data_IF_303672100084
#
_entry.id   IF_303672100084
#
_cell.length_a   1.000
_cell.length_b   1.000
_cell.length_c   1.000
_cell.angle_alpha   90.00
_cell.angle_beta   90.00
_cell.angle_gamma   90.00
#
_symmetry.space_group_name_H-M   'P 1'
#
loop_
_entity.id
_entity.type
_entity.pdbx_description
1 polymer ?
#
# COMPACT_ATOMS: atom_id res chain seq x y z
N UNK A 1 12.14 16.36 3.27
CA UNK A 1 11.61 15.23 2.54
C UNK A 1 12.42 14.57 1.41
N UNK A 2 13.17 13.41 1.14
CA UNK A 2 14.09 12.77 0.52
C UNK A 2 13.06 12.38 -0.79
N UNK A 3 12.89 13.31 -1.88
CA UNK A 3 12.09 13.03 -3.15
C UNK A 3 13.25 12.08 -3.97
N UNK A 4 13.12 10.62 -4.14
CA UNK A 4 13.70 10.14 -4.75
C UNK A 4 12.98 9.41 -6.05
N UNK A 5 13.20 9.90 -7.05
CA UNK A 5 13.18 9.32 -8.60
C UNK A 5 13.85 8.55 -8.47
N UNK A 6 12.89 7.28 -8.28
CA UNK A 6 13.30 5.71 -8.45
C UNK A 6 12.90 5.06 -9.95
N UNK A 7 13.45 4.15 -11.03
CA UNK A 7 12.89 3.27 -11.10
C UNK A 7 12.35 1.84 -10.77
N UNK A 8 11.20 1.56 -11.29
CA UNK A 8 10.50 0.06 -10.93
C UNK A 8 11.76 -0.63 -10.57
N UNK A 9 11.57 -1.44 -9.61
CA UNK A 9 13.10 -2.16 -8.92
C UNK A 9 12.61 -3.66 -10.24
N UNK A 10 13.35 -4.68 -10.45
CA UNK A 10 13.64 -5.14 -11.16
C UNK A 10 12.35 -6.28 -10.32
N UNK A 11 11.65 -7.18 -11.01
CA UNK A 11 10.84 -8.33 -10.55
C UNK A 11 11.74 -9.29 -9.58
N UNK A 12 10.99 -9.65 -8.52
CA UNK A 12 11.73 -10.18 -7.94
C UNK A 12 10.26 -11.44 -7.49
N UNK A 13 10.93 -12.78 -7.72
CA UNK A 13 10.43 -13.98 -7.26
C UNK A 13 10.01 -14.56 -6.04
N UNK A 14 8.94 -15.52 -5.69
CA UNK A 14 8.32 -15.38 -4.13
C UNK A 14 9.58 -15.91 -3.48
N UNK A 15 10.48 -17.05 -4.17
CA UNK A 15 11.73 -17.83 -3.55
C UNK A 15 12.97 -16.75 -2.74
N UNK A 16 13.19 -15.48 -3.24
CA UNK A 16 13.47 -14.61 -2.41
C UNK A 16 12.90 -13.86 -1.71
N UNK A 17 11.64 -14.30 -0.81
CA UNK A 17 10.93 -13.30 0.07
C UNK A 17 11.54 -13.72 1.29
N UNK A 18 11.91 -14.67 1.80
CA UNK A 18 12.51 -14.88 3.21
C UNK A 18 13.82 -14.05 3.63
N UNK A 19 14.85 -14.11 2.48
CA UNK A 19 15.79 -13.53 2.72
C UNK A 19 15.68 -12.31 2.51
N UNK A 20 15.14 -11.05 1.98
CA UNK A 20 14.41 -10.36 1.96
C UNK A 20 13.73 -9.32 3.36
N UNK A 21 13.05 -10.78 3.93
CA UNK A 21 12.74 -10.46 4.98
C UNK A 21 13.87 -10.68 6.28
N UNK A 22 14.35 -11.17 6.17
CA UNK A 22 15.68 -11.67 7.23
C UNK A 22 16.75 -9.96 6.89
N UNK A 23 16.61 -8.77 5.87
CA UNK A 23 17.00 -8.37 5.55
C UNK A 23 16.56 -6.52 6.09
N UNK A 24 15.39 -7.04 6.27
CA UNK A 24 14.06 -5.75 6.43
C UNK A 24 12.98 -5.88 7.27
N UNK A 25 13.39 -4.43 7.87
CA UNK A 25 11.62 -4.50 8.76
C UNK A 25 10.36 -4.05 8.15
N UNK A 26 10.75 -3.68 6.85
CA UNK A 26 9.07 -2.98 6.12
C UNK A 26 9.85 -3.33 4.68
N UNK A 27 8.87 -4.54 4.38
CA UNK A 27 8.70 -4.74 2.86
C UNK A 27 7.31 -4.57 2.07
N UNK A 28 7.71 -3.46 0.69
CA UNK A 28 6.71 -3.19 0.11
C UNK A 28 6.88 -3.80 -1.23
N UNK A 29 6.25 -4.59 -1.66
CA UNK A 29 5.64 -5.13 -2.89
C UNK A 29 4.56 -4.44 -4.03
N UNK A 30 5.19 -3.91 -5.03
CA UNK A 30 4.08 -3.49 -6.18
C UNK A 30 4.01 -4.61 -7.27
N UNK A 31 2.66 -5.29 -7.14
CA UNK A 31 2.15 -5.54 -7.96
C UNK A 31 1.43 -5.60 -9.08
N UNK A 32 1.15 -5.83 -10.36
CA UNK A 32 1.13 -5.40 -11.71
C UNK A 32 -0.34 -6.15 -11.58
N UNK A 33 -1.44 -5.42 -11.70
CA UNK A 33 -2.56 -6.13 -11.66
C UNK A 33 -3.54 -6.54 -12.88
N UNK A 34 -2.52 -6.24 -14.03
CA UNK A 34 -2.88 -6.39 -15.48
C UNK A 34 -2.08 -7.79 -15.71
N UNK A 35 -1.40 -8.19 -14.93
CA UNK A 35 -0.84 -9.41 -15.39
C UNK A 35 -1.32 -10.72 -15.35
N UNK A 36 -2.74 -10.62 -14.44
CA UNK A 36 -3.75 -11.24 -13.73
C UNK A 36 -4.63 -11.49 -14.89
N UNK A 37 -4.99 -12.35 -15.43
CA UNK A 37 -6.56 -12.61 -16.50
C UNK A 37 -7.28 -13.59 -15.58
N UNK A 38 -6.58 -14.61 -15.27
CA UNK A 38 -7.60 -15.67 -14.40
C UNK A 38 -7.49 -15.46 -12.96
N UNK A 39 -8.71 -14.94 -12.38
CA UNK A 39 -8.76 -14.75 -11.02
C UNK A 39 -9.67 -16.53 -10.00
N UNK A 40 -8.96 -16.95 -9.42
CA UNK A 40 -9.47 -18.14 -8.55
C UNK A 40 -9.87 -17.46 -7.34
N UNK A 41 -10.99 -17.43 -6.44
CA UNK A 41 -11.10 -17.33 -5.41
C UNK A 41 -10.88 -18.29 -4.27
N UNK A 42 -10.32 -19.57 -4.75
CA UNK A 42 -9.78 -20.75 -3.84
C UNK A 42 -9.24 -20.04 -2.95
N UNK A 43 -8.28 -19.30 -3.13
CA UNK A 43 -7.38 -18.79 -2.10
C UNK A 43 -8.18 -18.00 -0.72
N UNK A 44 -9.22 -17.71 -0.97
CA UNK A 44 -10.05 -16.79 -0.12
C UNK A 44 -10.73 -17.40 0.77
N UNK A 45 -11.06 -17.38 2.07
CA UNK A 45 -11.31 -17.53 3.36
C UNK A 45 -13.00 -17.35 3.10
N UNK A 46 -13.96 -17.41 4.03
CA UNK A 46 -15.10 -17.38 4.23
C UNK A 46 -15.69 -16.00 4.41
N UNK A 47 -14.42 -14.99 5.88
CA UNK A 47 -14.56 -13.75 5.69
C UNK A 47 -14.52 -13.13 4.03
N UNK A 48 -12.94 -13.35 3.44
CA UNK A 48 -12.59 -12.44 2.27
C UNK A 48 -13.68 -12.67 1.33
N UNK A 49 -14.21 -13.75 1.24
CA UNK A 49 -15.58 -14.06 0.17
C UNK A 49 -16.65 -13.25 1.10
N UNK A 50 -17.01 -13.30 1.73
CA UNK A 50 -18.48 -12.34 2.33
C UNK A 50 -17.72 -10.45 1.93
N UNK A 51 -16.43 -10.32 2.21
CA UNK A 51 -16.00 -8.65 1.85
C UNK A 51 -15.96 -8.93 0.21
N UNK A 52 -15.76 -9.81 -0.20
CA UNK A 52 -15.50 -9.91 -1.83
C UNK A 52 -16.84 -9.30 -2.00
N UNK A 53 -18.31 -10.08 -1.91
CA UNK A 53 -19.27 -10.10 -2.24
C UNK A 53 -20.40 -8.80 -2.13
N UNK A 54 -19.71 -7.61 -1.53
CA UNK A 54 -20.32 -6.68 -1.08
C UNK A 54 -19.20 -5.44 -2.00
N UNK A 55 -18.83 -6.01 -2.52
CA UNK A 55 -17.76 -5.57 -3.77
C UNK A 55 -18.86 -5.22 -4.83
N UNK A 56 -19.01 -3.88 -5.40
CA UNK A 56 -20.35 -3.86 -6.37
C UNK A 56 -19.59 -3.97 -8.01
N UNK A 57 -18.14 -3.61 -8.53
CA UNK A 57 -17.79 -3.16 -10.03
C UNK A 57 -16.32 -4.86 -9.75
N UNK A 58 -16.55 -5.32 -10.67
CA UNK A 58 -15.66 -6.25 -11.49
C UNK A 58 -14.24 -6.16 -11.23
N UNK A 59 -14.08 -4.70 -11.33
CA UNK A 59 -12.93 -3.70 -11.09
C UNK A 59 -12.30 -4.27 -9.51
N UNK A 60 -13.43 -3.83 -8.79
CA UNK A 60 -12.72 -3.73 -7.69
C UNK A 60 -12.60 -4.87 -7.08
N UNK A 61 -13.60 -6.12 -7.46
CA UNK A 61 -13.57 -7.65 -7.25
C UNK A 61 -12.19 -8.04 -7.68
N UNK A 62 -11.54 -7.89 -8.75
CA UNK A 62 -10.15 -8.17 -9.50
C UNK A 62 -9.23 -8.27 -8.45
N UNK A 63 -9.28 -6.57 -7.84
CA UNK A 63 -7.80 -6.40 -7.32
C UNK A 63 -8.01 -6.50 -5.67
N UNK A 64 -9.21 -6.86 -5.27
CA UNK A 64 -9.38 -7.83 -4.05
C UNK A 64 -8.73 -8.99 -3.94
N UNK A 65 -9.17 -10.02 -5.41
CA UNK A 65 -9.13 -11.27 -5.18
C UNK A 65 -7.10 -11.64 -5.05
N UNK A 66 -7.06 -10.74 -6.22
CA UNK A 66 -5.38 -10.65 -6.76
C UNK A 66 -4.74 -10.34 -5.41
N UNK A 67 -4.87 -9.07 -4.82
CA UNK A 67 -3.94 -8.58 -4.19
C UNK A 67 -4.11 -9.79 -3.00
N UNK A 68 -5.41 -9.98 -2.02
CA UNK A 68 -5.59 -11.15 -1.03
C UNK A 68 -4.85 -12.54 -1.25
N UNK A 69 -4.91 -12.82 -2.77
CA UNK A 69 -4.04 -14.13 -3.14
C UNK A 69 -2.69 -13.70 -3.18
N UNK A 70 -1.74 -12.85 -3.74
CA UNK A 70 -0.77 -12.47 -3.66
C UNK A 70 -0.40 -12.50 -2.26
N UNK A 71 -0.80 -11.58 -1.34
CA UNK A 71 -0.22 -11.34 0.12
C UNK A 71 -0.06 -12.64 0.59
N UNK A 72 -0.93 -13.50 0.54
CA UNK A 72 -0.98 -14.96 1.10
C UNK A 72 -0.05 -16.00 0.49
N UNK A 73 0.23 -15.85 -0.81
CA UNK A 73 1.83 -16.32 -1.59
C UNK A 73 2.76 -15.38 -0.68
N UNK A 74 3.05 -14.44 -0.41
CA UNK A 74 3.56 -13.47 0.21
C UNK A 74 4.14 -14.12 1.67
N UNK A 75 2.82 -14.13 2.34
CA UNK A 75 2.97 -14.10 4.10
C UNK A 75 3.05 -16.02 4.41
N UNK A 76 2.97 -16.91 3.45
CA UNK A 76 3.23 -18.32 3.27
C UNK A 76 5.23 -18.49 3.33
N UNK A 77 5.61 -17.20 2.49
CA UNK A 77 6.63 -17.31 2.43
C UNK A 77 7.77 -16.73 3.51
N UNK A 78 6.84 -15.73 4.37
CA UNK A 78 7.54 -15.10 5.41
C UNK A 78 7.09 -15.58 6.84
N UNK A 79 6.24 -16.59 6.83
CA UNK A 79 5.97 -16.81 8.27
C UNK A 79 5.89 -18.92 7.82
N UNK A 80 7.04 -19.36 7.26
CA UNK A 80 6.94 -20.54 6.84
C UNK A 80 5.47 -21.60 6.92
N UNK A 81 4.62 -20.99 6.65
CA UNK A 81 3.51 -22.08 6.14
C UNK A 81 3.42 -22.63 5.04
N UNK A 82 3.23 -23.91 5.20
CA UNK A 82 3.06 -24.65 4.58
C UNK A 82 2.24 -24.56 2.71
N UNK A 83 1.25 -23.99 2.87
CA UNK A 83 -0.08 -23.11 1.95
C UNK A 83 -0.23 -22.06 2.38
N UNK A 84 -0.52 -21.07 0.85
CA UNK A 84 -1.44 -20.07 1.30
C UNK A 84 -2.54 -20.21 1.69
N UNK A 85 -3.58 -21.28 1.30
CA UNK A 85 -4.44 -21.64 1.88
C UNK A 85 -4.55 -21.57 3.76
N UNK A 86 -3.75 -21.93 4.30
CA UNK A 86 -3.70 -21.55 5.67
C UNK A 86 -3.73 -20.02 6.25
N UNK A 87 -3.06 -19.68 5.29
CA UNK A 87 -3.25 -18.04 5.58
C UNK A 87 -4.19 -17.38 5.47
N UNK A 88 -5.33 -16.93 7.03
CA UNK A 88 -6.42 -16.25 6.94
C UNK A 88 -5.66 -14.67 7.49
N UNK A 89 -6.79 -14.08 6.43
CA UNK A 89 -6.80 -12.59 6.28
C UNK A 89 -8.12 -11.89 6.73
N UNK A 90 -8.20 -11.02 7.54
CA UNK A 90 -9.91 -10.01 8.14
C UNK A 90 -9.08 -8.62 8.43
N UNK A 91 -10.24 -8.10 7.90
CA UNK A 91 -10.05 -6.60 8.64
C UNK A 91 -10.67 -6.28 10.20
N UNK A 92 -9.98 -5.34 10.76
CA UNK A 92 -10.10 -5.11 12.14
C UNK A 92 -11.80 -3.72 12.39
N UNK A 93 -12.01 -3.38 13.20
CA UNK A 93 -12.81 -2.30 13.53
C UNK A 93 -12.54 -1.19 12.80
N UNK A 94 -11.28 -0.78 12.42
CA UNK A 94 -10.64 0.59 11.80
C UNK A 94 -10.41 -0.10 10.19
N UNK A 95 -10.75 -1.09 9.72
CA UNK A 95 -10.39 -1.61 8.48
C UNK A 95 -8.90 -2.01 7.60
N UNK A 96 -8.10 -2.16 8.94
CA UNK A 96 -6.87 -2.93 8.84
C UNK A 96 -6.91 -3.86 8.26
N UNK A 97 -5.76 -4.44 7.30
CA UNK A 97 -6.00 -5.88 7.12
C UNK A 97 -4.96 -6.55 8.55
N UNK A 98 -5.78 -7.60 8.85
CA UNK A 98 -4.88 -8.14 10.31
C UNK A 98 -4.64 -9.82 9.37
N UNK A 99 -3.87 -10.73 10.24
CA UNK A 99 -3.73 -11.95 9.80
C UNK A 99 -3.89 -12.62 10.88
N UNK A 100 -4.54 -13.79 11.02
CA UNK A 100 -5.10 -14.79 11.74
C UNK A 100 -3.80 -15.42 12.95
N UNK A 101 -3.38 -15.21 13.60
CA UNK A 101 -2.50 -15.89 14.84
C UNK A 101 -1.17 -15.27 14.39
N UNK A 102 -0.86 -14.09 13.79
CA UNK A 102 0.35 -13.33 13.63
C UNK A 102 0.07 -11.87 13.73
N UNK A 103 -0.16 -11.47 15.25
CA UNK A 103 -0.46 -10.36 15.33
C UNK A 103 1.03 -9.40 15.70
N UNK A 104 1.77 -10.16 14.97
CA UNK A 104 3.45 -9.16 15.00
C UNK A 104 3.62 -8.87 13.80
N UNK A 105 2.67 -9.12 13.04
CA UNK A 105 3.03 -8.76 11.40
C UNK A 105 1.86 -7.25 10.91
N UNK A 106 2.41 -6.33 10.70
CA UNK A 106 1.66 -5.37 9.65
C UNK A 106 1.30 -5.51 8.53
N UNK A 107 0.18 -5.02 8.19
CA UNK A 107 -0.06 -4.86 6.92
C UNK A 107 -0.49 -3.84 6.41
N UNK A 108 -0.07 -2.91 5.03
CA UNK A 108 -0.88 -2.01 4.90
C UNK A 108 -0.92 -2.52 2.99
N UNK A 109 -2.11 -1.78 2.66
CA UNK A 109 -2.45 -2.05 0.85
C UNK A 109 -3.35 -0.84 0.63
N UNK A 110 -2.29 -0.51 -0.66
CA UNK A 110 -3.38 0.47 -1.21
C UNK A 110 -2.95 0.30 -2.95
N UNK A 111 -3.76 0.92 -3.62
CA UNK A 111 -3.98 0.50 -5.16
C UNK A 111 -4.32 2.12 -5.86
N UNK A 112 -3.59 1.64 -7.18
CA UNK A 112 -3.88 2.88 -7.76
C UNK A 112 -5.26 1.51 -9.34
N UNK A 113 -5.22 2.61 -10.52
CA UNK A 113 -5.85 1.46 -10.95
C UNK A 113 -5.46 0.03 -11.66
N UNK A 114 -3.63 0.14 -12.19
CA UNK A 114 -3.20 -1.01 -12.58
C UNK A 114 -2.03 -1.87 -11.90
N UNK A 115 -1.81 -0.86 -10.21
CA UNK A 115 -0.79 -1.37 -9.40
C UNK A 115 -1.71 -1.69 -8.21
N UNK A 116 -1.35 -2.53 -7.34
CA UNK A 116 -1.33 -2.91 -6.01
C UNK A 116 0.18 -2.82 -4.95
N UNK A 117 0.10 -1.55 -4.11
CA UNK A 117 1.10 -2.00 -3.23
C UNK A 117 0.66 -2.67 -1.79
N UNK A 118 1.65 -3.26 -1.58
CA UNK A 118 1.31 -4.31 -0.13
C UNK A 118 2.57 -4.47 0.26
N UNK A 119 2.22 -3.71 1.63
CA UNK A 119 3.06 -3.60 2.73
C UNK A 119 3.00 -4.83 3.94
N UNK A 120 4.31 -5.22 4.09
CA UNK A 120 4.60 -6.26 5.47
C UNK A 120 5.57 -5.85 5.99
N UNK A 121 5.53 -5.51 7.24
CA UNK A 121 6.24 -5.05 8.37
C UNK A 121 6.23 -5.99 9.63
N UNK A 122 7.09 -5.26 10.27
CA UNK A 122 7.54 -5.77 11.70
C UNK A 122 7.06 -4.92 12.53
N UNK A 123 7.16 -3.70 12.24
CA UNK A 123 6.50 -2.69 12.82
C UNK A 123 5.51 -1.82 12.26
N UNK A 124 4.66 -0.86 13.30
CA UNK A 124 3.35 0.05 12.53
C UNK A 124 3.85 0.04 11.67
N UNK A 125 3.10 0.22 9.88
CA UNK A 125 2.94 0.81 8.87
C UNK A 125 1.79 1.64 8.10
N UNK A 126 2.16 2.08 7.40
CA UNK A 126 1.28 3.09 6.62
C UNK A 126 1.57 3.24 4.71
N UNK A 127 0.90 3.03 4.16
CA UNK A 127 1.56 3.05 2.63
C UNK A 127 0.08 3.75 1.86
N UNK A 128 0.43 4.91 0.84
CA UNK A 128 -0.73 4.75 0.01
C UNK A 128 0.56 4.93 -1.96
N UNK A 129 -0.71 5.12 -2.75
CA UNK A 129 -0.07 5.06 -3.59
C UNK A 129 -1.07 5.64 -4.74
N UNK A 130 -0.46 6.48 -5.65
CA UNK A 130 -1.32 7.28 -6.84
C UNK A 130 -0.50 7.36 -7.96
N UNK A 131 -1.23 7.13 -8.92
CA UNK A 131 -0.76 7.36 -10.22
C UNK A 131 -0.71 8.88 -10.52
N UNK A 132 0.57 9.12 -11.59
CA UNK A 132 0.88 10.76 -11.42
C UNK A 132 0.12 11.29 -13.06
N UNK A 133 -1.54 10.84 -13.16
CA UNK A 133 -1.62 11.60 -14.32
C UNK A 133 -2.28 13.33 -14.01
N UNK A 134 -2.17 13.51 -15.32
CA UNK A 134 -2.79 15.02 -15.44
C UNK A 134 -4.08 15.01 -14.63
N UNK A 135 -3.98 15.74 -13.16
CA UNK A 135 -5.05 15.75 -12.58
C UNK A 135 -6.18 16.61 -13.04
N UNK A 136 -7.52 16.27 -13.34
CA UNK A 136 -8.38 16.43 -13.54
C UNK A 136 -9.14 16.92 -12.13
N UNK A 137 -8.72 17.90 -11.40
CA UNK A 137 -8.53 18.06 -9.79
C UNK A 137 -9.93 17.95 -9.42
N UNK A 138 -10.19 16.19 -8.69
CA UNK A 138 -11.02 16.13 -8.07
C UNK A 138 -11.50 17.26 -7.15
N UNK A 139 -12.58 17.58 -7.01
CA UNK A 139 -13.42 18.67 -6.06
C UNK A 139 -12.45 19.13 -4.60
N UNK A 140 -12.16 18.02 -4.06
CA UNK A 140 -11.30 17.51 -2.54
C UNK A 140 -9.94 18.30 -2.85
N UNK A 141 -9.47 18.08 -4.16
CA UNK A 141 -7.83 18.47 -4.35
C UNK A 141 -8.00 20.08 -4.50
N UNK A 142 -9.26 20.62 -4.73
CA UNK A 142 -9.18 22.34 -5.12
C UNK A 142 -9.45 22.94 -3.67
N UNK A 143 -10.01 22.17 -3.06
CA UNK A 143 -10.14 22.35 -1.60
C UNK A 143 -8.93 22.40 -0.74
N UNK A 144 -7.56 21.59 -0.88
CA UNK A 144 -6.54 21.42 -0.85
C UNK A 144 -5.34 22.58 -1.00
N UNK A 145 -5.75 22.92 -2.64
CA UNK A 145 -5.16 23.88 -3.28
C UNK A 145 -5.30 25.24 -2.57
N UNK A 146 -6.56 25.50 -2.14
CA UNK A 146 -7.56 27.00 -1.72
C UNK A 146 -6.80 27.26 -0.16
N UNK A 147 -6.71 26.08 0.46
CA UNK A 147 -5.81 26.81 2.12
C UNK A 147 -4.87 26.67 1.83
N UNK A 148 -3.88 25.57 0.96
CA UNK A 148 -1.91 26.05 0.68
C UNK A 148 -1.99 27.53 -0.33
N UNK A 149 -2.77 27.68 -1.02
CA UNK A 149 -2.63 28.68 -2.41
C UNK A 149 -2.62 30.37 -1.53
N UNK A 150 -2.68 30.26 0.06
CA UNK A 150 -2.89 31.77 0.09
C UNK A 150 -1.11 32.09 0.37
N UNK A 151 -0.25 31.47 0.63
CA UNK A 151 0.95 30.97 0.80
C UNK A 151 2.16 30.83 -0.33
N UNK A 152 1.67 29.98 -1.38
CA UNK A 152 2.37 30.08 -2.30
C UNK A 152 1.96 29.67 -4.05
N UNK A 153 1.98 30.55 -4.75
CA UNK A 153 1.72 30.86 -6.10
C UNK A 153 2.19 29.78 -7.45
N UNK A 154 3.47 28.67 -5.99
CA UNK A 154 3.99 28.16 -7.21
C UNK A 154 4.04 26.46 -6.46
N UNK A 155 3.28 26.08 -5.99
CA UNK A 155 2.53 24.39 -5.88
C UNK A 155 2.66 23.55 -6.75
N UNK A 156 3.23 22.81 -7.42
CA UNK A 156 2.97 21.96 -8.50
C UNK A 156 1.90 20.66 -8.19
N UNK A 157 0.98 20.50 -9.36
CA UNK A 157 0.17 18.65 -9.32
C UNK A 157 0.91 17.98 -8.74
N UNK A 158 2.48 17.79 -8.68
CA UNK A 158 3.16 16.33 -8.25
C UNK A 158 3.26 16.94 -6.89
N UNK A 159 3.67 18.12 -6.72
CA UNK A 159 3.82 17.97 -4.71
C UNK A 159 2.25 17.88 -3.98
N UNK A 160 1.18 18.63 -4.42
CA UNK A 160 0.07 18.31 -4.17
C UNK A 160 -0.34 17.13 -3.61
N UNK A 161 0.10 15.98 -4.53
CA UNK A 161 -0.41 15.00 -4.98
C UNK A 161 0.69 14.12 -3.85
N UNK A 162 1.66 14.40 -3.73
CA UNK A 162 2.66 13.93 -2.64
C UNK A 162 2.64 14.16 -1.36
N UNK A 163 1.47 15.04 -1.25
CA UNK A 163 1.01 15.43 0.14
C UNK A 163 -0.19 14.50 0.43
N UNK A 164 -1.07 14.66 -0.57
CA UNK A 164 -2.41 13.86 -0.55
C UNK A 164 -1.62 12.32 0.00
N UNK A 165 -0.99 11.65 -0.73
CA UNK A 165 -0.39 10.40 -0.59
C UNK A 165 0.08 10.08 0.70
N UNK A 166 1.09 11.32 0.85
CA UNK A 166 1.65 11.15 2.36
C UNK A 166 0.69 10.94 3.71
N UNK A 167 -0.62 12.53 3.25
CA UNK A 167 -1.73 12.21 4.44
C UNK A 167 -2.73 10.82 4.42
N UNK A 168 -2.68 10.17 2.95
CA UNK A 168 -3.70 8.59 3.23
C UNK A 168 -2.54 7.87 3.56
N UNK A 169 -1.37 8.01 3.53
CA UNK A 169 -0.55 6.79 3.90
C UNK A 169 -0.50 6.92 5.84
N UNK A 170 -0.32 8.35 6.33
CA UNK A 170 -0.72 8.58 7.79
C UNK A 170 -1.46 8.19 8.35
N UNK A 171 -2.76 8.76 7.45
CA UNK A 171 -4.37 7.95 7.95
C UNK A 171 -4.27 6.79 8.04
N UNK A 172 -3.97 5.95 7.56
CA UNK A 172 -3.70 4.38 7.56
C UNK A 172 -2.68 4.23 8.12
N UNK A 173 -1.46 4.20 9.17
CA UNK A 173 -0.44 4.39 10.06
C UNK A 173 -1.74 4.75 11.25
N UNK A 174 -1.98 5.76 11.96
CA UNK A 174 -2.67 6.54 12.97
C UNK A 174 -4.51 5.88 13.07
N UNK A 175 -4.72 5.55 12.03
CA UNK A 175 -5.81 4.74 12.59
C UNK A 175 -7.04 6.08 12.38
N UNK A 176 -6.59 7.08 12.41
CA UNK A 176 -7.03 8.32 12.13
C UNK A 176 -7.61 8.45 10.61
N UNK A 177 -9.26 8.71 10.56
CA UNK A 177 -10.40 9.21 9.62
C UNK A 177 -8.92 10.16 8.78
N UNK A 178 -9.63 9.72 7.15
CA UNK A 178 -8.95 10.98 6.74
C UNK A 178 -9.78 12.82 6.49
N UNK A 179 -11.01 12.47 7.05
CA UNK A 179 -11.56 13.75 6.69
C UNK A 179 -10.42 14.56 8.10
N UNK A 180 -10.17 13.86 9.25
CA UNK A 180 -9.46 14.35 10.31
C UNK A 180 -8.14 15.11 9.55
N UNK A 181 -7.71 13.70 9.21
CA UNK A 181 -5.96 14.27 8.99
C UNK A 181 -5.47 15.67 7.20
N UNK A 182 -7.04 15.75 6.64
CA UNK A 182 -7.41 16.15 5.39
C UNK A 182 -6.85 18.13 5.96
N UNK A 183 -7.56 18.40 7.34
CA UNK A 183 -7.82 19.04 7.88
C UNK A 183 -6.63 19.86 8.81
N UNK A 184 -5.81 19.19 9.00
CA UNK A 184 -4.70 19.46 10.30
C UNK A 184 -3.61 18.97 8.90
N UNK A 185 -2.15 20.07 10.11
CA UNK A 185 -0.83 19.90 9.33
C UNK A 185 -0.76 18.27 10.19
N UNK A 186 0.45 17.79 9.42
CA UNK A 186 0.55 16.51 10.06
C UNK A 186 2.04 16.95 11.11
N UNK A 187 1.82 16.09 12.17
CA UNK A 187 3.33 16.35 12.74
C UNK A 187 4.12 14.94 12.61
N UNK A 188 5.01 15.00 11.99
CA UNK A 188 5.97 13.88 11.37
C UNK A 188 7.02 13.77 12.21
N UNK A 189 7.14 14.20 13.81
CA UNK A 189 8.39 14.60 14.12
C UNK A 189 8.50 13.02 14.80
N UNK A 190 7.75 12.43 15.04
CA UNK A 190 7.46 11.38 15.39
C UNK A 190 7.41 9.58 14.76
N UNK A 191 7.43 10.07 13.55
CA UNK A 191 7.41 8.80 12.73
C UNK A 191 8.21 9.09 11.35
N UNK A 192 8.99 7.90 10.81
CA UNK A 192 9.81 7.99 9.80
C UNK A 192 8.84 8.13 8.31
N UNK A 193 9.25 8.79 7.52
CA UNK A 193 7.92 9.19 6.46
C UNK A 193 9.09 8.94 5.00
N UNK A 194 8.79 8.45 4.12
CA UNK A 194 9.51 8.55 2.82
C UNK A 194 8.38 8.55 1.71
N UNK A 195 8.45 9.54 0.69
CA UNK A 195 7.64 9.48 -0.86
C UNK A 195 8.45 9.76 -1.94
N UNK A 196 8.42 8.41 -2.83
CA UNK A 196 8.94 7.80 -3.55
C UNK A 196 8.30 8.19 -5.31
N UNK A 197 8.95 9.14 -6.30
CA UNK A 197 8.06 8.97 -7.50
C UNK A 197 8.80 7.69 -8.23
N UNK A 198 8.19 6.78 -8.76
CA UNK A 198 8.46 5.37 -9.42
C UNK A 198 8.54 5.86 -10.86
N UNK A 199 8.87 5.43 -11.53
CA UNK A 199 9.16 5.56 -13.16
C UNK A 199 8.19 6.73 -13.91
N UNK A 200 8.38 7.98 -12.90
CA UNK A 200 8.37 8.98 -13.16
C UNK A 200 6.13 8.76 -13.67
N UNK A 201 5.86 8.06 -12.86
CA UNK A 201 4.39 7.43 -12.99
C UNK A 201 3.87 6.93 -11.77
N UNK A 202 4.25 6.55 -10.83
CA UNK A 202 3.41 6.16 -9.48
C UNK A 202 3.82 7.39 -8.66
N UNK A 203 3.26 8.01 -7.25
CA UNK A 203 3.70 8.45 -6.14
C UNK A 203 3.71 7.26 -5.42
N UNK A 204 4.63 6.61 -4.39
CA UNK A 204 4.30 5.96 -3.39
C UNK A 204 4.91 6.82 -2.03
N UNK A 205 3.91 7.03 -0.70
CA UNK A 205 4.12 7.72 0.28
C UNK A 205 4.37 6.08 0.91
N UNK A 206 5.11 6.49 2.28
CA UNK A 206 5.24 5.22 3.28
C UNK A 206 5.51 5.92 4.71
N UNK A 207 4.76 5.49 5.71
CA UNK A 207 5.27 6.00 7.18
C UNK A 207 5.43 5.04 7.91
N UNK A 208 6.11 5.12 8.89
CA UNK A 208 6.66 3.94 10.15
C UNK A 208 7.04 4.78 11.35
N UNK A 209 7.09 4.15 12.14
CA UNK A 209 7.58 4.46 14.06
C UNK A 209 8.85 5.10 13.25
N UNK A 210 8.81 6.09 14.28
CA UNK A 210 10.63 6.60 14.24
C UNK A 210 11.81 6.10 14.33
N UNK A 211 11.98 5.01 14.11
CA UNK A 211 13.45 4.11 14.22
C UNK A 211 14.12 4.08 12.99
N UNK A 212 14.91 3.94 12.83
CA UNK A 212 16.06 3.29 11.42
C UNK A 212 15.59 1.73 10.78
N UNK A 213 14.33 2.10 10.36
CA UNK A 213 14.12 0.80 9.67
C UNK A 213 14.10 0.57 8.48
N UNK A 214 15.28 -1.01 8.32
CA UNK A 214 15.51 -1.15 6.74
C UNK A 214 13.97 -0.85 6.01
N UNK A 215 14.21 -0.22 4.91
CA UNK A 215 12.64 -0.12 4.02
C UNK A 215 13.73 -1.02 2.40
N UNK A 216 12.68 -2.04 2.26
CA UNK A 216 12.41 -2.44 0.97
C UNK A 216 11.68 -2.46 -0.07
N UNK A 217 11.72 -1.62 -1.43
CA UNK A 217 10.47 -1.52 -2.17
C UNK A 217 10.92 -2.73 -2.93
N UNK A 218 9.99 -3.38 -3.41
CA UNK A 218 10.21 -4.54 -4.92
C UNK A 218 9.02 -4.66 -5.31
N UNK A 219 9.38 -4.96 -7.02
CA UNK A 219 8.38 -5.48 -7.77
C UNK A 219 8.26 -6.47 -8.05
N UNK A 220 7.03 -7.29 -7.72
CA UNK A 220 6.87 -8.78 -7.32
C UNK A 220 6.47 -9.32 -8.99
N UNK A 221 7.19 -10.22 -9.72
CA UNK A 221 6.97 -11.52 -10.55
C UNK A 221 5.49 -11.35 -10.53
N UNK A 222 5.23 -11.81 -11.56
CA UNK A 222 3.86 -12.79 -12.03
C UNK A 222 3.85 -14.16 -10.80
N UNK A 223 2.09 -14.22 -10.51
CA UNK A 223 3.10 -15.57 -9.62
C UNK A 223 1.59 -16.36 -9.96
N UNK A 224 2.45 -17.39 -10.76
CA UNK A 224 1.27 -18.81 -11.52
C UNK A 224 0.82 -19.50 -10.62
N UNK A 225 -0.68 -19.51 -10.24
CA UNK A 225 -1.70 -20.48 -9.21
C UNK A 225 -2.43 -21.16 -9.67
#
# INVERSE_FOLDING_TARGET
MCNENLKLPSPVSLKYIPYLWQQSDVLVFLVDLDNYDMLSTSYLNKIELESLERLQTSHFKKRYIISRTVLKHILCNITNEWSAFGISTYKDEYGKVCIRNHNELYICISYTESIAALAISKVEVGIDIEIQKKLELKSTLKNLRTKHSLMDKYVSEVDILKTWTLKEAYSKFSNESMYLIFNKELDLSSVSHSTYILDNKYILSIITQSDSHILNINHLQKIDW
#
